data_IF_057676532203
#
_entry.id   IF_057676532203
#
_cell.length_a   1.000
_cell.length_b   1.000
_cell.length_c   1.000
_cell.angle_alpha   90.00
_cell.angle_beta   90.00
_cell.angle_gamma   90.00
#
_symmetry.space_group_name_H-M   'P 1'
#
loop_
_entity.id
_entity.type
_entity.pdbx_description
1 polymer ?
#
# COMPACT_ATOMS: atom_id res chain seq x y z
N UNK A 1 15.38 8.25 -1.51
CA UNK A 1 14.09 8.81 -1.09
C UNK A 1 14.36 9.19 0.50
N UNK A 2 13.97 9.87 0.97
CA UNK A 2 13.70 9.86 2.67
C UNK A 2 12.25 9.78 2.79
N UNK A 3 12.18 9.84 4.43
CA UNK A 3 10.90 9.59 4.77
C UNK A 3 10.20 10.46 4.43
N UNK A 4 10.67 11.74 4.77
CA UNK A 4 9.77 13.04 4.29
C UNK A 4 9.22 12.95 3.14
N UNK A 5 10.46 12.90 1.74
CA UNK A 5 9.71 12.62 0.50
C UNK A 5 8.36 11.47 0.51
N UNK A 6 9.16 10.12 1.02
CA UNK A 6 8.02 9.29 0.90
C UNK A 6 6.43 9.93 1.19
N UNK A 7 6.66 10.30 2.90
CA UNK A 7 5.37 10.78 3.36
C UNK A 7 4.69 12.07 2.32
N UNK A 8 5.78 12.99 1.72
CA UNK A 8 4.57 13.92 0.46
C UNK A 8 4.17 13.07 -0.32
N UNK A 9 4.87 11.95 -1.06
CA UNK A 9 4.25 11.32 -2.03
C UNK A 9 3.14 10.62 -1.66
N UNK A 10 2.51 10.17 -0.78
CA UNK A 10 1.37 9.90 -0.01
C UNK A 10 0.56 11.09 0.16
N UNK A 11 0.91 12.49 0.74
CA UNK A 11 -0.10 13.27 1.09
C UNK A 11 -0.45 13.76 -0.27
N UNK A 12 0.26 13.67 -1.07
CA UNK A 12 -0.14 14.36 -2.88
C UNK A 12 -0.84 13.37 -3.14
N UNK A 13 -0.68 12.11 -3.28
CA UNK A 13 -1.63 11.18 -3.36
C UNK A 13 -2.96 11.33 -3.48
N UNK A 14 -2.98 11.53 -1.84
CA UNK A 14 -4.82 11.59 -0.93
C UNK A 14 -5.52 12.95 -1.03
N UNK A 15 -4.24 14.23 -1.60
CA UNK A 15 -4.70 15.30 -1.97
C UNK A 15 -5.45 15.43 -2.97
N UNK A 16 -5.24 14.72 -4.12
CA UNK A 16 -6.05 15.20 -5.25
C UNK A 16 -7.45 14.19 -5.19
N UNK A 17 -7.95 13.59 -4.28
CA UNK A 17 -8.95 13.14 -3.84
C UNK A 17 -9.04 11.84 -4.12
N UNK A 18 -8.05 11.00 -3.99
CA UNK A 18 -7.61 9.55 -4.02
C UNK A 18 -7.64 8.57 -2.96
N UNK A 19 -8.59 8.32 -3.09
CA UNK A 19 -8.42 6.92 -1.47
C UNK A 19 -7.21 6.11 -1.95
N UNK A 20 -6.41 6.29 -1.22
CA UNK A 20 -5.00 5.68 -0.73
C UNK A 20 -5.88 3.99 -0.69
N UNK A 21 -5.73 3.39 -1.92
CA UNK A 21 -6.43 1.89 -1.65
C UNK A 21 -6.06 1.28 -2.99
N UNK A 22 -6.37 -0.49 -2.74
CA UNK A 22 -6.30 -0.87 -4.31
C UNK A 22 -7.89 -1.35 -4.57
N UNK A 23 -7.84 -1.55 -5.66
CA UNK A 23 -9.37 -1.93 -6.28
C UNK A 23 -9.77 -2.91 -6.51
N UNK A 24 -10.41 -3.53 -6.83
CA UNK A 24 -10.71 -5.16 -7.34
C UNK A 24 -12.21 -4.94 -7.25
N UNK A 25 -12.62 -4.64 -8.88
CA UNK A 25 -13.69 -4.79 -9.01
C UNK A 25 -14.40 -3.67 -8.00
N UNK A 26 -15.38 -4.34 -7.05
CA UNK A 26 -16.11 -3.90 -6.40
C UNK A 26 -15.50 -3.39 -4.95
N UNK A 27 -14.59 -4.42 -4.59
CA UNK A 27 -13.80 -4.47 -3.78
C UNK A 27 -12.90 -3.22 -3.36
N UNK A 28 -12.87 -2.47 -2.68
CA UNK A 28 -11.56 -1.12 -2.00
C UNK A 28 -10.90 -1.69 -0.84
N UNK A 29 -9.61 -1.75 -0.58
CA UNK A 29 -9.10 -2.31 -0.01
C UNK A 29 -8.06 -1.20 0.27
N UNK A 30 -8.57 -0.34 1.55
CA UNK A 30 -7.26 0.46 2.24
C UNK A 30 -5.83 0.44 2.28
N UNK A 31 -4.91 0.97 2.01
CA UNK A 31 -3.37 0.97 2.10
C UNK A 31 -3.28 1.66 3.37
N UNK A 32 -2.57 1.22 4.07
CA UNK A 32 -1.81 1.93 5.34
C UNK A 32 -0.23 2.05 5.61
N UNK A 33 0.04 3.51 5.98
CA UNK A 33 1.30 3.87 6.12
C UNK A 33 1.78 3.68 7.67
N UNK A 34 2.18 3.04 8.24
CA UNK A 34 2.71 2.24 9.26
C UNK A 34 3.76 3.31 9.79
N UNK A 35 3.82 4.52 9.87
CA UNK A 35 5.47 5.35 9.77
C UNK A 35 6.17 4.50 11.32
N UNK A 36 5.74 4.69 12.46
CA UNK A 36 6.56 3.81 13.56
C UNK A 36 7.54 2.54 12.94
N UNK A 37 6.98 2.09 12.12
CA UNK A 37 7.28 0.50 11.97
C UNK A 37 7.87 0.66 10.45
N UNK A 38 8.19 1.23 9.40
CA UNK A 38 8.45 1.89 8.31
C UNK A 38 7.68 0.82 7.61
N UNK A 39 6.15 0.10 7.49
CA UNK A 39 5.74 -0.49 6.77
C UNK A 39 4.39 0.13 6.04
N UNK A 40 3.96 -0.80 4.96
CA UNK A 40 3.24 -0.48 4.28
C UNK A 40 2.38 -1.41 4.54
N UNK A 41 1.03 -1.30 4.40
CA UNK A 41 0.09 -2.54 4.49
C UNK A 41 -1.38 -2.41 3.70
N UNK A 42 -1.76 -3.29 3.99
CA UNK A 42 -3.64 -3.51 3.74
C UNK A 42 -4.03 -3.88 4.55
N UNK A 43 -5.30 -4.03 5.41
CA UNK A 43 -6.16 -4.79 5.86
C UNK A 43 -7.37 -5.49 5.60
N UNK A 44 -7.37 -6.87 5.66
CA UNK A 44 -8.41 -7.76 5.30
C UNK A 44 -9.08 -8.00 5.96
N UNK A 45 -10.22 -8.57 6.42
CA UNK A 45 -10.93 -9.12 7.04
C UNK A 45 -10.57 -10.62 8.24
N UNK A 46 -9.42 -11.05 7.17
CA UNK A 46 -9.01 -12.60 7.88
C UNK A 46 -7.87 -11.86 8.34
N UNK A 47 -6.52 -11.26 8.18
CA UNK A 47 -5.57 -11.18 8.49
C UNK A 47 -4.88 -9.62 7.47
N UNK A 48 -4.14 -9.29 7.82
CA UNK A 48 -3.52 -7.85 7.42
C UNK A 48 -2.01 -8.33 6.67
N UNK A 49 -2.25 -7.61 5.48
CA UNK A 49 -0.66 -7.66 4.52
C UNK A 49 0.21 -6.47 4.91
N UNK A 50 1.14 -7.18 5.30
CA UNK A 50 2.75 -5.50 5.34
C UNK A 50 4.25 -6.11 4.96
N UNK A 51 4.36 -5.12 4.11
CA UNK A 51 5.55 -4.88 3.70
C UNK A 51 6.54 -4.07 3.91
N UNK A 52 7.93 -4.25 4.20
CA UNK A 52 8.48 -3.16 4.66
C UNK A 52 8.79 -1.95 3.97
N UNK A 53 8.90 -0.79 3.94
CA UNK A 53 9.44 0.27 2.78
C UNK A 53 10.76 -0.14 2.67
N UNK A 54 10.85 0.01 1.30
CA UNK A 54 12.15 0.05 0.46
C UNK A 54 12.47 1.86 0.35
N UNK A 55 12.77 2.52 1.29
CA UNK A 55 13.02 3.76 0.55
C UNK A 55 14.48 4.14 -0.41
N UNK A 56 14.77 2.95 -0.73
CA UNK A 56 15.43 2.89 -2.42
C UNK A 56 15.01 3.64 -3.34
N UNK A 57 13.85 2.96 -3.36
CA UNK A 57 12.62 2.96 -4.46
C UNK A 57 11.33 4.06 -4.21
N UNK A 58 10.68 4.46 -5.04
CA UNK A 58 9.03 5.24 -5.20
C UNK A 58 8.34 4.57 -4.50
N UNK A 59 7.35 5.51 -4.50
CA UNK A 59 6.29 4.79 -3.65
C UNK A 59 5.61 3.79 -4.38
N UNK A 60 5.42 3.96 -5.66
CA UNK A 60 5.26 3.10 -6.90
C UNK A 60 5.25 1.74 -6.62
N UNK A 61 6.81 1.60 -7.15
CA UNK A 61 7.49 0.59 -6.64
C UNK A 61 6.93 -0.57 -5.33
N UNK A 62 6.92 0.44 -4.20
CA UNK A 62 6.41 0.37 -2.74
C UNK A 62 5.18 -0.58 -2.98
N UNK A 63 4.46 0.11 -3.55
CA UNK A 63 3.00 -0.38 -3.86
C UNK A 63 2.73 -1.83 -4.77
N UNK A 64 3.65 -1.65 -5.62
CA UNK A 64 4.04 -2.99 -6.71
C UNK A 64 3.96 -4.69 -5.59
N UNK A 65 4.86 -4.14 -4.58
CA UNK A 65 5.71 -5.07 -3.74
C UNK A 65 4.68 -5.79 -3.03
N UNK A 66 3.65 -4.90 -2.29
CA UNK A 66 2.90 -5.15 -1.51
C UNK A 66 1.27 -5.56 -2.43
N UNK A 67 1.13 -4.92 -3.40
CA UNK A 67 0.28 -5.71 -4.27
C UNK A 67 0.83 -7.32 -4.46
N UNK A 68 1.96 -7.32 -5.04
CA UNK A 68 2.17 -8.45 -5.09
C UNK A 68 2.20 -9.89 -4.20
N UNK A 69 2.04 -8.81 -2.73
CA UNK A 69 2.22 -9.85 -1.50
C UNK A 69 0.85 -9.96 -1.21
N UNK A 70 -0.43 -9.25 -1.32
CA UNK A 70 -1.53 -9.54 -1.50
C UNK A 70 -2.01 -10.53 -2.05
N UNK A 71 -1.48 -10.63 -3.39
CA UNK A 71 -2.18 -11.85 -4.23
C UNK A 71 -1.22 -13.02 -4.16
N UNK A 72 -0.20 -12.91 -3.56
CA UNK A 72 0.14 -14.30 -3.06
C UNK A 72 -0.38 -14.76 -2.06
N UNK A 73 -1.08 -13.97 -1.07
CA UNK A 73 -1.79 -14.57 0.13
C UNK A 73 -3.22 -14.71 -0.31
N UNK A 74 -3.38 -13.67 -1.32
CA UNK A 74 -4.99 -13.99 -1.55
C UNK A 74 -5.62 -13.78 -3.21
N UNK A 75 -5.47 -15.24 -3.65
CA UNK A 75 -5.16 -15.13 -5.68
C UNK A 75 -6.68 -14.42 -5.37
N UNK A 76 -7.64 -15.13 -4.63
CA UNK A 76 -9.26 -14.94 -5.50
C UNK A 76 -9.20 -13.58 -5.91
N UNK A 77 -8.47 -12.37 -5.12
CA UNK A 77 -8.31 -11.02 -5.78
C UNK A 77 -8.20 -10.43 -7.37
N UNK A 78 -7.40 -11.55 -7.45
CA UNK A 78 -6.75 -11.78 -9.37
C UNK A 78 -8.16 -12.33 -10.30
N UNK A 79 -9.19 -12.33 -9.80
CA UNK A 79 -10.02 -13.62 -10.52
C UNK A 79 -11.60 -12.97 -10.62
#
# INVERSE_FOLDING_TARGET
>A
MDKTTFKQEISDFTARGGKFAFAFGDIHLPVVYHEALNMLGVKMPAHEVFVPIDYSRDLGDNLDVLMNKLLEKYPQLSD
#
